data_IF_835969258286
#
_entry.id   IF_835969258286
#
_cell.length_a   1.000
_cell.length_b   1.000
_cell.length_c   1.000
_cell.angle_alpha   90.00
_cell.angle_beta   90.00
_cell.angle_gamma   90.00
#
_symmetry.space_group_name_H-M   'P 1'
#
loop_
_entity.id
_entity.type
_entity.pdbx_description
1 polymer ?
#
# COMPACT_ATOMS: atom_id res chain seq x y z
N UNK A 1 -4.00 -7.51 -4.53
CA UNK A 1 -3.20 -8.31 -3.79
C UNK A 1 -3.58 -7.71 -2.09
N UNK A 2 -3.81 -8.72 -1.11
CA UNK A 2 -4.18 -8.53 -0.18
C UNK A 2 -3.24 -8.43 1.05
N UNK A 3 -2.76 -7.16 1.45
CA UNK A 3 -2.18 -7.25 2.75
C UNK A 3 -2.67 -7.46 4.12
N UNK A 4 -2.80 -8.37 5.38
CA UNK A 4 -3.32 -8.14 6.34
C UNK A 4 -2.13 -8.05 7.70
N UNK A 5 -2.43 -7.04 8.44
CA UNK A 5 -1.48 -7.31 9.72
C UNK A 5 -2.13 -6.29 10.75
N UNK A 6 -1.56 -6.17 11.85
CA UNK A 6 -2.10 -6.02 13.40
C UNK A 6 -1.43 -4.68 13.68
N UNK A 7 -1.79 -3.54 14.04
CA UNK A 7 -1.04 -2.37 14.46
C UNK A 7 -2.36 -1.47 15.54
N UNK A 8 -1.72 -1.31 16.58
CA UNK A 8 -2.03 -0.66 17.41
C UNK A 8 -3.63 -1.13 17.93
N UNK A 9 -3.77 -2.75 18.07
CA UNK A 9 -4.80 -3.34 17.99
C UNK A 9 -6.03 -3.08 17.40
N UNK A 10 -5.54 -2.96 16.11
CA UNK A 10 -6.58 -2.67 14.82
C UNK A 10 -6.05 -3.92 14.31
N UNK A 11 -6.98 -4.65 13.57
CA UNK A 11 -6.96 -5.51 12.53
C UNK A 11 -6.69 -4.64 11.30
N UNK A 12 -5.91 -4.17 10.41
CA UNK A 12 -6.12 -4.34 8.93
C UNK A 12 -5.56 -4.86 8.30
N UNK A 13 -6.26 -4.39 6.66
CA UNK A 13 -6.59 -5.20 5.78
C UNK A 13 -6.55 -3.95 4.33
N UNK A 14 -5.44 -4.10 3.63
CA UNK A 14 -4.89 -3.17 2.60
C UNK A 14 -5.20 -3.93 1.45
N UNK A 15 -5.93 -3.59 0.57
CA UNK A 15 -5.99 -3.97 -1.00
C UNK A 15 -5.34 -3.19 -1.88
N UNK A 16 -4.12 -3.43 -2.59
CA UNK A 16 -3.08 -2.73 -3.10
C UNK A 16 -3.39 -2.50 -4.24
N UNK A 17 -4.52 -3.15 -5.06
CA UNK A 17 -5.16 -3.09 -6.58
C UNK A 17 -6.08 -1.64 -6.32
N UNK A 18 -7.00 -1.40 -5.22
CA UNK A 18 -8.12 -0.62 -5.06
C UNK A 18 -7.12 0.19 -4.23
N UNK A 19 -6.49 0.63 -3.70
CA UNK A 19 -5.80 1.37 -2.19
C UNK A 19 -6.98 1.23 -1.40
N UNK A 20 -7.58 1.04 -1.23
CA UNK A 20 -8.47 0.77 0.00
C UNK A 20 -7.56 0.59 1.52
N UNK A 21 -7.98 1.02 2.35
CA UNK A 21 -8.25 0.17 3.48
C UNK A 21 -8.90 0.02 4.79
N UNK A 22 -8.98 -1.06 5.38
CA UNK A 22 -10.15 -1.35 5.67
C UNK A 22 -9.57 -1.17 7.34
N UNK A 23 -10.44 -0.71 8.35
CA UNK A 23 -10.07 -1.80 9.64
C UNK A 23 -11.25 -2.74 10.32
N UNK A 24 -10.69 -3.87 10.36
CA UNK A 24 -12.10 -4.74 10.52
C UNK A 24 -11.95 -5.64 11.91
N UNK A 25 -12.79 -6.44 12.42
CA UNK A 25 -12.99 -6.89 13.45
C UNK A 25 -12.24 -8.61 12.84
N UNK A 26 -11.70 -9.35 14.62
CA UNK A 26 -11.27 -10.33 14.25
C UNK A 26 -12.00 -11.58 12.71
N UNK A 27 -13.11 -11.29 13.32
CA UNK A 27 -14.32 -12.38 12.43
C UNK A 27 -14.02 -12.21 11.18
N UNK A 28 -14.42 -11.06 10.53
CA UNK A 28 -13.63 -10.41 9.20
C UNK A 28 -12.45 -11.01 8.74
N UNK A 29 -11.33 -10.67 9.94
CA UNK A 29 -9.66 -10.42 9.27
C UNK A 29 -9.42 -11.64 8.77
N UNK A 30 -10.21 -12.56 9.74
CA UNK A 30 -9.51 -14.49 9.38
C UNK A 30 -10.34 -15.02 8.13
N UNK A 31 -11.94 -14.45 7.86
CA UNK A 31 -12.42 -14.78 6.98
C UNK A 31 -11.82 -14.50 6.00
N UNK A 32 -11.39 -12.83 5.56
CA UNK A 32 -10.63 -12.42 4.60
C UNK A 32 -9.50 -13.36 3.71
N UNK A 33 -8.45 -13.61 5.12
CA UNK A 33 -7.84 -14.43 4.50
C UNK A 33 -7.72 -15.78 3.54
N UNK A 34 -9.40 -16.72 4.11
CA UNK A 34 -9.69 -17.82 3.36
C UNK A 34 -10.46 -17.33 2.41
N UNK A 35 -10.95 -16.00 2.04
CA UNK A 35 -11.78 -15.30 1.00
C UNK A 35 -12.21 -16.33 -0.42
N UNK A 36 -10.40 -15.44 -0.71
CA UNK A 36 -9.59 -16.08 -2.41
C UNK A 36 -9.72 -17.72 -2.68
N UNK A 37 -9.16 -17.93 -1.42
CA UNK A 37 -8.34 -19.55 -1.40
C UNK A 37 -9.61 -20.92 -1.40
N UNK A 38 -10.74 -20.19 -1.06
CA UNK A 38 -11.58 -21.59 -1.19
C UNK A 38 -13.30 -21.16 -1.14
N UNK A 39 -13.89 -22.35 -1.57
CA UNK A 39 -15.43 -21.66 -2.08
C UNK A 39 -15.83 -21.27 -0.60
N UNK A 40 -17.25 -20.75 -0.66
CA UNK A 40 -18.40 -20.11 0.04
C UNK A 40 -17.98 -21.30 1.42
N UNK A 41 -18.93 -22.60 1.03
CA UNK A 41 -19.42 -23.19 1.79
C UNK A 41 -17.89 -23.63 3.12
N UNK A 42 -17.08 -23.52 2.61
CA UNK A 42 -15.79 -24.23 2.52
C UNK A 42 -14.63 -23.25 3.89
N UNK A 43 -15.33 -22.08 3.33
CA UNK A 43 -14.79 -20.82 4.49
C UNK A 43 -16.06 -21.17 5.31
N UNK A 44 -17.06 -20.61 5.17
CA UNK A 44 -18.27 -20.45 6.46
C UNK A 44 -18.07 -21.85 7.14
N UNK A 45 -17.54 -22.77 6.89
CA UNK A 45 -17.75 -24.12 7.57
C UNK A 45 -16.02 -24.29 8.51
N UNK A 46 -15.15 -23.97 7.88
CA UNK A 46 -13.54 -23.29 8.99
C UNK A 46 -13.55 -22.36 10.09
N UNK A 47 -14.82 -21.12 9.48
CA UNK A 47 -14.97 -19.98 10.08
C UNK A 47 -15.92 -20.65 11.01
N UNK A 48 -16.87 -21.22 10.90
CA UNK A 48 -17.61 -21.58 12.07
C UNK A 48 -17.02 -22.46 13.17
N UNK A 49 -16.12 -23.32 12.86
CA UNK A 49 -15.57 -24.19 13.49
C UNK A 49 -14.49 -23.38 14.26
N UNK A 50 -13.55 -22.44 13.71
CA UNK A 50 -12.96 -21.79 14.32
C UNK A 50 -12.99 -20.61 15.59
N UNK A 51 -14.60 -20.42 15.62
CA UNK A 51 -15.18 -19.62 16.32
C UNK A 51 -16.63 -20.54 17.40
N UNK A 52 -16.62 -21.52 17.12
CA UNK A 52 -17.74 -22.62 18.05
C UNK A 52 -17.41 -22.17 18.97
N UNK A 53 -16.43 -21.52 19.76
CA UNK A 53 -16.68 -21.58 21.59
C UNK A 53 -16.35 -20.04 21.88
N UNK A 54 -16.98 -19.11 21.24
CA UNK A 54 -17.35 -17.86 21.02
C UNK A 54 -19.05 -17.78 21.03
N UNK A 55 -19.58 -17.39 21.80
CA UNK A 55 -21.23 -18.02 21.75
C UNK A 55 -21.70 -16.30 21.21
N UNK A 56 -20.65 -15.42 21.34
CA UNK A 56 -21.56 -14.32 20.52
C UNK A 56 -21.22 -14.10 19.34
N UNK A 57 -20.54 -14.86 18.57
CA UNK A 57 -20.63 -14.78 16.90
C UNK A 57 -21.51 -16.11 16.84
N UNK A 58 -22.52 -15.63 15.77
CA UNK A 58 -23.86 -16.62 15.42
C UNK A 58 -23.23 -17.33 14.48
N UNK A 59 -24.36 -18.30 13.79
CA UNK A 59 -23.89 -18.52 12.26
C UNK A 59 -24.36 -17.46 11.11
N UNK A 60 -25.63 -16.36 11.65
CA UNK A 60 -26.06 -15.87 10.73
C UNK A 60 -24.98 -14.59 10.92
N UNK A 61 -23.87 -14.63 12.10
CA UNK A 61 -22.88 -13.45 12.04
C UNK A 61 -22.16 -13.43 11.26
N UNK A 62 -21.47 -14.95 11.09
CA UNK A 62 -20.68 -15.74 9.98
C UNK A 62 -21.17 -15.33 8.35
N UNK A 63 -22.18 -15.35 8.07
CA UNK A 63 -22.77 -15.53 6.77
C UNK A 63 -22.94 -14.22 6.77
N UNK A 64 -23.29 -13.15 7.08
CA UNK A 64 -23.74 -12.02 6.88
C UNK A 64 -22.07 -11.26 6.99
N UNK A 65 -21.05 -11.77 7.59
CA UNK A 65 -19.70 -10.93 7.67
C UNK A 65 -19.17 -11.55 6.53
N UNK A 66 -19.27 -13.08 5.33
CA UNK A 66 -19.28 -13.21 3.87
C UNK A 66 -19.86 -12.37 3.25
N UNK A 67 -20.89 -12.26 3.59
CA UNK A 67 -22.13 -11.55 2.16
C UNK A 67 -21.55 -9.88 2.32
N UNK A 68 -20.88 -9.16 3.43
CA UNK A 68 -20.40 -8.03 3.34
C UNK A 68 -19.31 -7.70 2.60
N UNK A 69 -18.06 -8.57 2.63
CA UNK A 69 -16.91 -9.15 2.19
C UNK A 69 -17.24 -8.98 0.84
N UNK A 70 -18.30 -10.22 0.67
CA UNK A 70 -18.79 -9.59 -1.61
C UNK A 70 -19.42 -8.50 -1.72
N UNK A 71 -19.90 -7.67 -0.98
CA UNK A 71 -20.28 -6.67 -1.53
C UNK A 71 -19.25 -5.52 -1.77
N UNK A 72 -18.02 -5.60 -0.64
CA UNK A 72 -17.26 -4.90 -0.73
C UNK A 72 -16.09 -5.32 -2.28
N UNK A 73 -15.86 -6.72 -2.38
CA UNK A 73 -15.42 -6.98 -3.29
C UNK A 73 -16.54 -6.36 -4.94
N UNK A 74 -17.72 -6.53 -5.22
CA UNK A 74 -18.24 -6.07 -6.19
C UNK A 74 -17.71 -4.66 -6.32
N UNK A 75 -18.23 -4.02 -5.24
CA UNK A 75 -17.66 -2.41 -5.29
C UNK A 75 -15.84 -2.24 -5.72
N UNK A 76 -15.23 -2.88 -5.80
CA UNK A 76 -14.17 -3.03 -6.63
C UNK A 76 -12.91 -2.29 -5.28
N UNK A 77 -13.26 -2.63 -4.01
CA UNK A 77 -12.90 -1.99 -2.66
C UNK A 77 -12.29 -3.31 -1.70
N UNK A 78 -12.29 -4.27 -1.91
CA UNK A 78 -11.35 -6.06 -1.53
C UNK A 78 -11.30 -6.40 -2.97
N UNK A 79 -10.01 -7.15 -2.53
CA UNK A 79 -9.85 -7.52 -4.18
C UNK A 79 -9.92 -7.46 -5.52
N UNK A 80 -9.49 -6.13 -5.11
CA UNK A 80 -9.60 -5.31 -6.66
C UNK A 80 -8.52 -6.07 -7.89
N UNK A 81 -9.02 -6.44 -9.19
CA UNK A 81 -8.16 -6.41 -9.83
C UNK A 81 -7.11 -5.70 -9.96
N UNK A 82 -5.73 -6.41 -10.35
CA UNK A 82 -4.65 -5.43 -11.00
C UNK A 82 -4.99 -4.85 -12.43
N UNK A 83 -5.11 -3.73 -12.30
CA UNK A 83 -5.38 -3.06 -13.86
C UNK A 83 -3.81 -2.34 -14.36
N UNK A 84 -2.74 -2.55 -13.57
CA UNK A 84 -1.83 -1.98 -13.78
C UNK A 84 -0.12 -3.22 -14.05
N UNK A 85 -0.47 -4.31 -14.01
CA UNK A 85 -0.12 -5.42 -14.30
C UNK A 85 0.35 -5.30 -15.83
N UNK A 86 -0.57 -5.37 -16.84
CA UNK A 86 -0.42 -5.18 -18.09
C UNK A 86 0.19 -3.50 -18.18
N UNK A 87 0.42 -2.66 -17.90
CA UNK A 87 0.84 -1.68 -18.00
C UNK A 87 1.99 -1.06 -17.84
N UNK A 88 3.04 -2.45 -16.90
CA UNK A 88 4.29 -2.06 -16.34
C UNK A 88 5.03 -1.96 -17.25
N UNK A 89 5.11 -2.64 -18.68
CA UNK A 89 6.05 -3.00 -19.70
C UNK A 89 5.64 -1.54 -20.39
N UNK A 90 4.72 -1.33 -20.58
CA UNK A 90 4.57 -0.08 -21.48
C UNK A 90 4.89 1.25 -20.78
N UNK A 91 4.81 1.35 -19.41
CA UNK A 91 5.45 2.42 -18.89
C UNK A 91 6.65 3.04 -19.51
N UNK A 92 7.72 2.04 -18.97
CA UNK A 92 8.98 2.24 -19.63
C UNK A 92 9.49 2.33 -21.26
N UNK A 93 7.92 2.32 -21.70
CA UNK A 93 8.47 2.84 -23.36
C UNK A 93 8.35 3.83 -23.38
N UNK A 94 6.76 3.97 -22.80
CA UNK A 94 6.37 5.77 -22.46
C UNK A 94 7.05 6.73 -22.10
N UNK A 95 8.11 6.50 -21.38
CA UNK A 95 8.76 6.99 -20.39
C UNK A 95 10.32 7.01 -21.12
N UNK A 96 10.73 6.68 -21.97
CA UNK A 96 11.99 6.12 -22.38
C UNK A 96 12.38 7.70 -23.58
N UNK A 97 13.24 8.52 -23.35
CA UNK A 97 14.00 9.87 -23.72
C UNK A 97 13.02 11.07 -23.16
N UNK A 98 11.83 10.71 -22.31
CA UNK A 98 11.47 11.66 -21.60
C UNK A 98 11.53 12.37 -20.61
N UNK A 99 12.34 13.28 -20.87
CA UNK A 99 12.54 14.06 -19.47
C UNK A 99 11.85 14.99 -19.17
N UNK A 100 11.02 14.84 -17.85
CA UNK A 100 9.80 15.54 -17.67
C UNK A 100 9.99 16.39 -16.57
N UNK A 101 11.40 16.08 -15.69
CA UNK A 101 11.43 17.29 -14.75
C UNK A 101 12.76 16.89 -14.83
N UNK A 102 13.77 18.05 -13.95
CA UNK A 102 14.91 18.30 -13.54
C UNK A 102 15.37 18.76 -12.52
N UNK A 103 15.67 17.60 -11.61
CA UNK A 103 15.70 18.39 -9.59
C UNK A 103 17.40 18.79 -9.95
N UNK A 104 17.82 19.91 -9.84
CA UNK A 104 19.27 20.25 -9.64
C UNK A 104 19.43 20.54 -8.45
N UNK A 105 20.62 20.28 -7.44
CA UNK A 105 21.07 20.54 -6.17
C UNK A 105 21.97 21.81 -6.33
N UNK A 106 21.55 23.10 -6.54
CA UNK A 106 21.95 24.00 -7.04
C UNK A 106 23.22 24.55 -5.42
N UNK A 107 22.99 24.24 -4.31
CA UNK A 107 23.93 24.08 -2.55
C UNK A 107 23.47 22.71 -2.02
N UNK A 108 24.97 22.48 -1.71
CA UNK A 108 24.94 21.53 -0.80
C UNK A 108 25.42 22.52 0.59
N UNK A 109 24.62 23.27 1.23
CA UNK A 109 24.80 23.95 2.14
C UNK A 109 23.50 24.10 2.39
N UNK A 110 23.16 24.58 4.14
CA UNK A 110 21.78 24.86 4.79
C UNK A 110 22.73 25.61 6.30
N UNK A 111 21.68 26.59 6.74
CA UNK A 111 21.45 26.99 7.44
C UNK A 111 20.65 26.94 8.80
N UNK A 112 20.01 25.73 8.51
CA UNK A 112 19.08 24.79 9.70
C UNK A 112 20.04 24.21 9.98
N UNK A 113 19.64 23.58 11.25
CA UNK A 113 20.14 22.04 12.10
C UNK A 113 19.16 21.30 12.22
N UNK A 114 18.51 20.53 11.67
CA UNK A 114 17.71 19.80 11.64
C UNK A 114 17.93 18.06 12.14
N UNK A 115 17.58 17.70 13.02
CA UNK A 115 17.79 16.41 13.65
C UNK A 115 17.51 15.81 12.88
N UNK A 116 16.50 15.83 12.11
CA UNK A 116 16.06 14.78 10.77
C UNK A 116 16.55 15.09 9.78
N UNK A 117 17.02 15.72 9.35
CA UNK A 117 17.59 16.05 8.39
C UNK A 117 18.27 14.92 7.51
N UNK A 118 17.55 14.08 6.67
CA UNK A 118 18.31 13.30 5.37
C UNK A 118 19.32 13.29 4.93
N UNK A 119 19.54 15.04 4.48
CA UNK A 119 20.31 15.80 3.63
C UNK A 119 21.56 16.35 4.41
N UNK A 120 22.00 15.48 5.66
CA UNK A 120 22.94 16.13 6.61
C UNK A 120 23.37 17.50 6.50
N UNK A 121 22.05 18.13 6.64
CA UNK A 121 22.36 19.82 6.54
C UNK A 121 22.83 20.48 5.37
N UNK A 122 22.67 19.33 4.26
CA UNK A 122 22.73 20.28 2.94
C UNK A 122 23.63 19.82 2.57
N UNK A 123 24.35 18.70 3.37
CA UNK A 123 25.87 18.05 3.01
C UNK A 123 25.88 16.71 2.13
N UNK A 124 24.81 16.46 2.22
CA UNK A 124 24.20 15.19 1.96
C UNK A 124 25.53 13.94 1.89
N UNK A 125 25.87 13.93 3.24
CA UNK A 125 27.63 13.20 3.42
C UNK A 125 28.84 13.87 2.69
N UNK A 126 28.57 14.99 2.26
CA UNK A 126 29.94 15.12 1.22
C UNK A 126 30.45 16.88 1.81
N UNK A 127 31.48 17.27 1.23
CA UNK A 127 31.25 18.92 1.52
C UNK A 127 30.43 19.75 0.92
N UNK A 128 30.68 20.68 1.80
CA UNK A 128 29.74 22.23 1.29
C UNK A 128 30.25 22.72 0.08
N UNK A 129 29.41 22.90 -0.97
CA UNK A 129 29.81 23.35 -1.50
C UNK A 129 28.05 24.18 -2.37
N UNK A 130 28.69 24.96 -3.56
CA UNK A 130 27.76 25.55 -4.81
C UNK A 130 28.00 24.79 -5.82
N UNK A 131 26.77 24.62 -6.56
CA UNK A 131 26.92 24.26 -8.12
C UNK A 131 27.81 25.70 -9.00
N UNK A 132 28.34 25.40 -9.66
CA UNK A 132 28.89 26.36 -10.52
C UNK A 132 27.58 26.26 -11.56
N UNK A 133 28.38 27.77 -12.23
CA UNK A 133 26.93 28.01 -13.53
C UNK A 133 27.86 27.19 -14.72
N UNK A 134 28.65 27.01 -15.19
CA UNK A 134 29.30 26.11 -15.64
C UNK A 134 28.16 24.53 -16.19
N UNK A 135 28.52 23.82 -14.54
CA UNK A 135 27.25 23.09 -14.26
C UNK A 135 26.07 22.85 -14.84
N UNK A 136 25.90 24.23 -13.87
CA UNK A 136 24.23 24.29 -14.18
C UNK A 136 23.74 24.44 -15.65
N UNK A 137 24.78 25.63 -16.35
CA UNK A 137 24.45 25.36 -17.75
C UNK A 137 24.34 23.82 -18.58
N UNK A 138 25.32 23.36 -18.46
CA UNK A 138 25.47 21.85 -18.79
C UNK A 138 24.21 21.36 -18.75
N UNK A 139 23.84 21.24 -17.46
CA UNK A 139 22.33 20.70 -17.58
C UNK A 139 21.23 20.65 -17.67
N UNK A 140 21.23 21.92 -18.92
CA UNK A 140 20.06 22.36 -19.15
C UNK A 140 20.56 22.45 -21.04
N UNK A 141 21.74 22.02 -21.46
CA UNK A 141 22.20 21.91 -22.79
C UNK A 141 21.50 20.77 -23.54
#
# INVERSE_FOLDING_TARGET
MIHQYQLGGYHIVLDVCSGSVHAVDELAYDMIALYEQNPREDVLRQITEKYRNQPDITREDIAECYDDITALKNQGKLFAPDTFEGMAGKLKEKTAGVIKALCMHIAHTCNLNCSYCFASQGKYQGHRALMSFEVGKQAFD
#
